data_IF_450266928061
#
_entry.id   IF_450266928061
#
_cell.length_a   1.000
_cell.length_b   1.000
_cell.length_c   1.000
_cell.angle_alpha   90.00
_cell.angle_beta   90.00
_cell.angle_gamma   90.00
#
_symmetry.space_group_name_H-M   'P 1'
#
loop_
_entity.id
_entity.type
_entity.pdbx_description
1 polymer ?
#
# COMPACT_ATOMS: atom_id res chain seq x y z
N UNK A 1 14.15 12.35 -8.17
CA UNK A 1 14.12 11.14 -8.22
C UNK A 1 13.83 11.09 -6.85
N UNK A 2 12.68 10.61 -6.49
CA UNK A 2 11.98 10.57 -5.06
C UNK A 2 11.88 9.09 -4.84
N UNK A 3 11.87 8.44 -3.82
CA UNK A 3 11.61 6.79 -3.13
C UNK A 3 10.02 6.39 -2.39
N UNK A 4 9.67 5.83 -2.83
CA UNK A 4 8.33 5.80 -1.92
C UNK A 4 8.16 3.85 -1.13
N UNK A 5 7.90 4.13 0.18
CA UNK A 5 7.71 3.08 1.11
C UNK A 5 6.34 2.70 0.93
N UNK A 6 6.54 1.44 0.40
CA UNK A 6 5.13 0.99 0.64
C UNK A 6 4.81 -0.22 1.66
N UNK A 7 3.83 -0.41 2.82
CA UNK A 7 3.18 -1.20 3.48
C UNK A 7 2.36 -2.30 3.01
N UNK A 8 2.66 -3.37 2.79
CA UNK A 8 1.49 -4.74 1.96
C UNK A 8 0.93 -5.28 3.17
N UNK A 9 -0.30 -5.22 3.32
CA UNK A 9 -0.99 -5.89 4.75
C UNK A 9 -1.59 -7.33 4.18
N UNK A 10 -1.40 -8.06 5.03
CA UNK A 10 -1.95 -9.58 5.33
C UNK A 10 -3.41 -9.78 4.99
N UNK A 11 -4.11 -10.71 4.41
CA UNK A 11 -5.18 -10.63 4.25
C UNK A 11 -6.06 -10.17 5.29
N UNK A 12 -6.96 -9.01 5.40
CA UNK A 12 -7.60 -7.82 6.23
C UNK A 12 -8.58 -8.97 6.77
N UNK A 13 -9.81 -9.69 6.21
CA UNK A 13 -11.01 -10.52 6.96
C UNK A 13 -11.38 -9.84 5.83
N UNK A 14 -13.17 -10.23 5.74
CA UNK A 14 -13.81 -9.73 4.86
C UNK A 14 -14.62 -8.30 5.09
N UNK A 15 -13.98 -7.71 4.38
CA UNK A 15 -14.26 -6.38 3.92
C UNK A 15 -16.03 -6.30 4.07
N UNK A 16 -17.12 -5.12 5.49
CA UNK A 16 -18.29 -5.10 5.34
C UNK A 16 -18.79 -5.04 3.66
N UNK A 17 -18.35 -4.07 3.04
CA UNK A 17 -18.73 -3.75 1.37
C UNK A 17 -18.31 -4.67 0.13
N UNK A 18 -17.52 -5.64 0.37
CA UNK A 18 -16.57 -6.96 -0.37
C UNK A 18 -17.58 -7.72 -1.18
N UNK A 19 -18.70 -7.67 -0.80
CA UNK A 19 -19.66 -8.77 -1.37
C UNK A 19 -20.23 -7.72 -2.29
N UNK A 20 -20.47 -6.39 -2.24
CA UNK A 20 -21.52 -5.24 -3.39
C UNK A 20 -20.47 -4.79 -3.60
N UNK A 21 -18.92 -5.03 -3.95
CA UNK A 21 -17.72 -4.65 -4.76
C UNK A 21 -17.24 -5.96 -6.13
N UNK A 22 -17.91 -6.86 -4.98
CA UNK A 22 -17.20 -8.14 -5.92
C UNK A 22 -18.52 -8.54 -7.24
N UNK A 23 -19.85 -7.83 -6.78
CA UNK A 23 -21.11 -8.36 -7.42
C UNK A 23 -20.89 -6.81 -8.86
N UNK A 24 -20.32 -5.89 -8.29
CA UNK A 24 -20.01 -4.70 -9.35
C UNK A 24 -18.86 -4.74 -9.94
N UNK A 25 -17.92 -5.82 -9.52
CA UNK A 25 -16.86 -6.49 -10.75
C UNK A 25 -17.17 -7.15 -11.69
N UNK A 26 -17.96 -8.21 -11.21
CA UNK A 26 -18.48 -9.18 -11.95
C UNK A 26 -19.41 -8.46 -12.93
N UNK A 27 -20.70 -8.01 -13.32
CA UNK A 27 -20.99 -6.99 -13.84
C UNK A 27 -19.86 -6.56 -14.48
N UNK A 28 -19.37 -5.65 -14.38
CA UNK A 28 -17.90 -5.13 -15.01
C UNK A 28 -17.29 -5.93 -16.35
N UNK A 29 -17.14 -6.80 -15.36
CA UNK A 29 -16.19 -7.77 -16.48
C UNK A 29 -16.91 -8.87 -17.62
N UNK A 30 -18.13 -8.85 -17.33
CA UNK A 30 -19.37 -9.60 -18.24
C UNK A 30 -19.83 -8.65 -19.62
N UNK A 31 -19.14 -7.02 -19.14
CA UNK A 31 -19.85 -5.83 -20.21
C UNK A 31 -19.18 -5.69 -21.29
N UNK A 32 -17.80 -5.76 -21.08
CA UNK A 32 -16.83 -5.67 -21.84
C UNK A 32 -15.83 -6.37 -22.25
N UNK A 33 -15.88 -7.09 -23.32
CA UNK A 33 -14.92 -7.93 -23.70
C UNK A 33 -13.53 -7.65 -24.44
N UNK A 34 -12.44 -7.96 -23.55
CA UNK A 34 -11.57 -7.37 -24.14
C UNK A 34 -10.43 -7.06 -22.59
N UNK A 35 -11.23 -6.30 -21.69
CA UNK A 35 -10.45 -5.99 -20.25
C UNK A 35 -9.64 -6.81 -19.66
N UNK A 36 -9.29 -7.86 -20.31
CA UNK A 36 -8.54 -9.10 -20.14
C UNK A 36 -6.56 -8.59 -19.38
N UNK A 37 -6.65 -7.53 -20.03
CA UNK A 37 -4.86 -6.96 -19.61
C UNK A 37 -4.99 -5.69 -19.12
N UNK A 38 -5.73 -5.42 -18.29
CA UNK A 38 -5.38 -4.04 -17.32
C UNK A 38 -6.58 -3.78 -16.25
N UNK A 39 -6.94 -5.13 -15.69
CA UNK A 39 -8.11 -5.17 -14.28
C UNK A 39 -6.85 -5.39 -13.50
N UNK A 40 -7.41 -4.28 -12.69
CA UNK A 40 -6.25 -4.54 -11.48
C UNK A 40 -6.73 -5.97 -10.51
N UNK A 41 -5.75 -6.72 -10.52
CA UNK A 41 -6.11 -7.89 -9.79
C UNK A 41 -6.99 -8.15 -8.92
N UNK A 42 -7.96 -8.72 -8.78
CA UNK A 42 -9.23 -8.51 -7.56
C UNK A 42 -9.03 -8.83 -6.18
N UNK A 43 -7.76 -9.11 -5.79
CA UNK A 43 -7.24 -8.96 -4.42
C UNK A 43 -5.64 -8.58 -4.26
N UNK A 44 -5.46 -7.35 -4.55
CA UNK A 44 -4.24 -6.86 -4.11
C UNK A 44 -4.34 -6.89 -2.72
N UNK A 45 -3.27 -7.46 -2.08
CA UNK A 45 -3.22 -7.61 -0.46
C UNK A 45 -3.21 -5.45 -0.16
N UNK A 46 -4.25 -5.27 0.82
CA UNK A 46 -4.60 -3.83 0.89
C UNK A 46 -2.71 -2.82 1.08
N UNK A 47 -3.02 -2.07 0.45
CA UNK A 47 -1.27 -1.26 0.21
C UNK A 47 -1.59 0.23 0.89
N UNK A 48 -0.92 0.58 1.92
CA UNK A 48 -0.64 1.94 2.38
C UNK A 48 0.78 2.33 2.29
N UNK A 49 0.79 3.56 1.56
CA UNK A 49 1.99 4.20 1.33
C UNK A 49 2.75 4.84 3.10
N UNK A 50 3.73 4.36 3.11
CA UNK A 50 4.71 4.94 4.60
C UNK A 50 5.16 6.48 4.87
N UNK A 51 5.57 6.45 3.79
CA UNK A 51 5.82 7.66 3.04
C UNK A 51 7.16 7.70 1.56
N UNK A 52 6.86 9.17 1.59
CA UNK A 52 7.50 9.28 0.19
C UNK A 52 9.23 10.23 0.21
N UNK A 53 9.78 10.13 0.46
CA UNK A 53 11.28 10.42 0.44
C UNK A 53 12.46 11.05 -0.14
N UNK A 54 13.37 12.47 -0.23
CA UNK A 54 14.27 12.83 -1.50
C UNK A 54 14.99 12.18 -1.87
N UNK A 55 15.48 11.00 -1.28
CA UNK A 55 17.02 10.38 -1.09
C UNK A 55 16.80 8.70 -1.07
N UNK A 56 17.46 7.96 -1.39
CA UNK A 56 17.53 6.80 -1.16
C UNK A 56 17.78 6.42 0.42
N UNK A 57 18.91 7.33 0.70
CA UNK A 57 19.43 7.06 2.04
C UNK A 57 18.27 7.34 3.08
N UNK A 58 17.48 8.85 3.07
CA UNK A 58 15.95 8.66 3.54
C UNK A 58 15.21 7.24 3.76
N UNK A 59 14.79 6.91 2.21
CA UNK A 59 13.97 5.70 2.98
C UNK A 59 14.57 4.51 2.95
N UNK A 60 15.92 4.36 3.31
CA UNK A 60 16.59 3.28 3.55
C UNK A 60 16.51 3.22 5.34
N UNK A 61 16.84 4.60 5.92
CA UNK A 61 16.74 5.36 7.38
C UNK A 61 15.02 4.38 7.95
N UNK A 62 13.84 5.04 7.01
CA UNK A 62 12.72 4.61 7.12
C UNK A 62 12.71 3.25 7.12
N UNK A 63 13.56 2.38 6.32
CA UNK A 63 13.03 0.70 5.96
C UNK A 63 14.13 0.01 7.39
N UNK A 64 14.97 0.90 8.01
CA UNK A 64 15.05 0.26 8.82
C UNK A 64 14.62 0.91 10.88
N UNK A 65 13.79 1.90 10.66
CA UNK A 65 13.42 1.73 11.65
C UNK A 65 11.95 1.28 11.55
N UNK A 66 11.50 0.37 10.47
CA UNK A 66 10.33 -0.35 9.94
C UNK A 66 10.47 -1.66 10.73
N UNK A 67 11.85 -2.41 10.43
CA UNK A 67 12.29 -3.26 10.14
C UNK A 67 12.59 -3.66 12.20
N UNK A 68 13.43 -2.78 12.54
CA UNK A 68 13.31 -2.61 13.96
C UNK A 68 11.99 -2.69 15.10
N UNK A 69 11.19 -1.80 14.26
CA UNK A 69 9.76 -1.90 15.30
C UNK A 69 8.66 -3.29 14.91
N UNK A 70 9.13 -3.75 13.33
CA UNK A 70 8.37 -5.48 13.16
C UNK A 70 8.80 -6.31 13.62
N UNK A 71 10.42 -6.04 14.12
CA UNK A 71 10.91 -7.39 15.00
C UNK A 71 10.44 -7.24 16.17
N UNK A 72 10.59 -6.02 16.86
CA UNK A 72 9.90 -6.29 18.39
C UNK A 72 8.76 -6.04 18.87
N UNK A 73 7.54 -6.68 17.04
CA UNK A 73 6.38 -6.63 17.27
C UNK A 73 5.46 -5.21 17.89
N UNK A 74 5.97 -4.22 17.68
CA UNK A 74 5.50 -2.94 17.68
C UNK A 74 5.17 -2.34 16.36
N UNK A 75 3.53 -1.96 16.64
CA UNK A 75 2.43 -1.27 15.89
C UNK A 75 3.34 0.02 14.90
N UNK A 76 3.30 -0.09 13.58
CA UNK A 76 3.94 0.96 12.90
C UNK A 76 2.88 1.96 12.42
N UNK A 77 3.36 3.17 12.50
CA UNK A 77 2.68 4.75 13.10
C UNK A 77 2.67 5.28 11.61
N UNK A 78 1.65 5.12 10.48
CA UNK A 78 1.55 5.50 9.87
C UNK A 78 0.55 7.25 9.45
N UNK A 79 0.74 7.70 9.45
CA UNK A 79 0.80 9.57 9.35
C UNK A 79 -0.13 9.87 7.12
N UNK A 80 -1.26 9.91 7.52
CA UNK A 80 -1.85 10.40 6.62
C UNK A 80 -1.86 11.59 6.07
N UNK A 81 -2.19 12.29 5.04
CA UNK A 81 -2.06 13.72 4.86
C UNK A 81 -3.62 14.10 5.61
N UNK A 82 -4.30 13.16 5.85
CA UNK A 82 -5.61 14.06 6.45
C UNK A 82 -5.74 14.21 7.85
N UNK A 83 -4.55 14.67 8.35
CA UNK A 83 -4.30 14.51 9.90
C UNK A 83 -4.82 13.42 10.43
N UNK A 84 -5.06 12.09 10.08
CA UNK A 84 -5.49 10.76 10.52
C UNK A 84 -4.20 9.95 10.60
N UNK A 85 -3.91 9.37 11.45
CA UNK A 85 -2.51 8.40 11.99
C UNK A 85 -3.22 7.12 12.24
N UNK A 86 -2.75 6.27 11.40
CA UNK A 86 -2.96 5.11 11.30
C UNK A 86 -1.89 4.39 12.24
N UNK A 87 -2.61 3.27 13.20
CA UNK A 87 -1.89 2.46 13.87
C UNK A 87 -1.63 1.01 13.34
N UNK A 88 -0.80 0.49 12.34
CA UNK A 88 -0.69 -0.99 11.74
C UNK A 88 -0.28 -1.91 12.76
N UNK A 89 -0.53 -2.98 13.20
CA UNK A 89 -0.21 -3.94 13.83
C UNK A 89 0.85 -4.89 12.99
N UNK A 90 2.08 -5.30 14.12
CA UNK A 90 3.23 -5.51 12.72
C UNK A 90 3.03 -6.92 12.40
N UNK A 91 2.13 -7.55 12.65
CA UNK A 91 1.67 -9.21 12.59
C UNK A 91 0.59 -9.10 11.45
N UNK A 92 -0.10 -7.80 11.36
CA UNK A 92 -0.84 -7.04 9.53
C UNK A 92 0.43 -6.88 8.63
N UNK A 93 1.61 -6.35 8.70
CA UNK A 93 2.46 -6.37 7.43
C UNK A 93 2.81 -7.72 6.55
N UNK A 94 2.73 -7.52 5.54
CA UNK A 94 3.12 -8.92 5.26
C UNK A 94 4.63 -8.86 4.52
N UNK A 95 4.87 -7.09 3.99
CA UNK A 95 6.13 -6.94 3.23
C UNK A 95 6.08 -5.40 3.10
N UNK A 96 7.60 -5.15 3.20
CA UNK A 96 7.51 -3.65 2.34
C UNK A 96 8.31 -3.42 1.45
N UNK A 97 8.11 -2.41 0.59
CA UNK A 97 8.66 -2.46 -0.71
C UNK A 97 9.01 -0.68 -0.33
N UNK A 98 10.00 -0.85 -1.15
CA UNK A 98 10.80 0.49 -0.84
C UNK A 98 11.18 0.88 -2.82
N UNK A 99 10.49 1.77 -3.75
CA UNK A 99 10.57 2.09 -5.28
C UNK A 99 11.05 3.27 -5.55
N UNK A 100 11.79 3.27 -6.38
CA UNK A 100 12.08 4.91 -7.00
C UNK A 100 10.85 5.34 -7.64
N UNK A 101 10.38 6.31 -7.45
CA UNK A 101 9.25 7.08 -8.37
C UNK A 101 9.53 8.20 -8.51
N UNK A 102 8.68 8.90 -9.68
CA UNK A 102 8.49 10.29 -10.56
C UNK A 102 7.71 10.49 -9.81
N UNK A 103 7.58 11.81 -9.15
CA UNK A 103 6.36 12.95 -8.88
C UNK A 103 5.84 13.46 -10.00
N UNK A 104 4.89 14.00 -10.06
CA UNK A 104 4.53 15.41 -11.13
C UNK A 104 5.29 16.67 -11.07
N UNK A 105 5.94 16.64 -9.75
CA UNK A 105 6.26 18.08 -9.80
C UNK A 105 8.39 17.85 -10.38
N UNK A 106 8.36 16.31 -10.43
CA UNK A 106 9.82 16.22 -10.76
C UNK A 106 9.91 16.05 -12.01
N UNK A 107 8.61 16.23 -13.23
CA UNK A 107 8.43 16.22 -14.59
C UNK A 107 8.66 17.33 -15.10
N UNK A 108 8.61 19.01 -14.37
CA UNK A 108 8.81 20.05 -14.78
C UNK A 108 10.25 20.79 -15.16
#
# INVERSE_FOLDING_TARGET
MAYSVMLWLVNPGEHPQQIEEEVRLSDAQESVPGAHTGGNIGYALPRMVYGVYESQDEAESALKEISDNLRQNTPLRVSAQSRRVFLIPADRVHYVVCEEVTRPKDEQ
#
